data_IF_620449251485
#
_entry.id   IF_620449251485
#
_cell.length_a   1.000
_cell.length_b   1.000
_cell.length_c   1.000
_cell.angle_alpha   90.00
_cell.angle_beta   90.00
_cell.angle_gamma   90.00
#
_symmetry.space_group_name_H-M   'P 1'
#
loop_
_entity.id
_entity.type
_entity.pdbx_description
1 polymer ?
#
# COMPACT_ATOMS: atom_id res chain seq x y z
N UNK A 1 -8.53 -10.14 12.64
CA UNK A 1 -8.77 -10.23 11.56
C UNK A 1 -9.80 -9.40 10.94
N UNK A 2 -10.86 -8.59 11.48
CA UNK A 2 -12.07 -7.64 11.93
C UNK A 2 -11.19 -6.31 12.83
N UNK A 3 -10.38 -6.78 13.93
CA UNK A 3 -9.78 -6.06 14.74
C UNK A 3 -8.65 -5.23 13.90
N UNK A 4 -7.68 -5.87 13.02
CA UNK A 4 -6.94 -5.37 12.59
C UNK A 4 -7.23 -4.29 11.67
N UNK A 5 -7.78 -4.39 11.37
CA UNK A 5 -8.65 -3.55 9.88
C UNK A 5 -9.05 -2.52 10.06
N UNK A 6 -9.82 -2.34 11.52
CA UNK A 6 -10.74 -1.64 12.35
C UNK A 6 -9.23 -0.64 12.94
N UNK A 7 -8.28 -1.15 13.68
CA UNK A 7 -7.52 -0.34 13.64
C UNK A 7 -6.47 -0.02 12.73
N UNK A 8 -6.14 0.03 11.68
CA UNK A 8 -5.93 0.20 10.22
C UNK A 8 -6.33 1.12 10.19
N UNK A 9 -7.79 1.48 9.38
CA UNK A 9 -8.94 2.82 9.31
C UNK A 9 -8.91 3.24 9.77
N UNK A 10 -8.68 3.56 11.68
CA UNK A 10 -8.44 4.74 12.21
C UNK A 10 -7.26 5.21 11.89
N UNK A 11 -5.88 4.64 12.12
CA UNK A 11 -4.25 4.86 11.85
C UNK A 11 -4.70 5.95 10.35
N UNK A 12 -4.77 5.18 9.22
CA UNK A 12 -4.98 6.04 8.30
C UNK A 12 -5.67 7.30 7.82
N UNK A 13 -7.06 7.04 9.34
CA UNK A 13 -7.67 8.25 8.76
C UNK A 13 -6.84 9.64 10.09
N UNK A 14 -6.45 8.88 11.68
CA UNK A 14 -5.83 10.12 12.26
C UNK A 14 -4.43 10.71 11.58
N UNK A 15 -3.80 9.98 10.20
CA UNK A 15 -2.50 10.01 10.25
C UNK A 15 -3.16 10.79 8.61
N UNK A 16 -3.98 11.12 8.41
CA UNK A 16 -4.34 11.21 7.07
C UNK A 16 -3.49 12.26 6.10
N UNK A 17 -2.92 13.58 7.09
CA UNK A 17 -2.01 13.80 6.87
C UNK A 17 -0.26 13.97 5.78
N UNK A 18 0.06 12.39 6.50
CA UNK A 18 1.26 12.06 5.96
C UNK A 18 0.62 11.37 4.61
N UNK A 19 -0.14 11.43 4.11
CA UNK A 19 -0.81 10.89 2.62
C UNK A 19 -0.98 11.71 1.98
N UNK A 20 -1.21 12.75 2.24
CA UNK A 20 -1.61 14.40 1.56
C UNK A 20 -0.44 14.99 0.44
N UNK A 21 -0.65 14.92 -0.72
CA UNK A 21 -0.14 15.60 -1.77
C UNK A 21 0.51 14.54 -2.17
N UNK A 22 0.60 13.28 -2.11
CA UNK A 22 1.87 11.89 -2.38
C UNK A 22 0.54 11.69 -3.33
N UNK A 23 1.34 11.26 -4.80
CA UNK A 23 0.47 10.66 -6.06
C UNK A 23 0.90 9.13 -6.10
N UNK A 24 1.60 8.55 -5.70
CA UNK A 24 2.28 7.43 -5.56
C UNK A 24 3.02 6.78 -4.67
N UNK A 25 2.48 5.36 -3.91
CA UNK A 25 3.41 4.71 -3.13
C UNK A 25 3.26 3.46 -2.94
N UNK A 26 4.90 2.71 -2.77
CA UNK A 26 5.15 1.89 -2.88
C UNK A 26 5.21 1.01 -1.36
N UNK A 27 4.19 -0.01 -1.26
CA UNK A 27 4.30 -0.61 0.01
C UNK A 27 4.95 -1.93 0.06
N UNK A 28 6.23 -1.70 0.54
CA UNK A 28 7.01 -2.60 0.63
C UNK A 28 6.62 -3.69 1.68
N UNK A 29 6.54 -5.32 1.60
CA UNK A 29 6.04 -5.90 2.88
C UNK A 29 4.87 -5.89 3.34
N UNK A 30 3.96 -5.49 1.88
CA UNK A 30 1.97 -5.26 2.05
C UNK A 30 1.51 -6.80 2.06
N UNK A 31 2.39 -7.83 1.40
CA UNK A 31 1.57 -9.03 1.20
C UNK A 31 0.63 -9.21 0.67
N UNK A 32 -0.60 -9.27 0.96
CA UNK A 32 -1.82 -9.55 0.51
C UNK A 32 -2.39 -7.93 0.26
N UNK A 33 -1.83 -7.10 0.13
CA UNK A 33 -2.07 -5.43 0.18
C UNK A 33 -3.11 -5.29 1.27
N UNK A 34 -3.51 -5.41 1.74
CA UNK A 34 -4.43 -5.06 2.92
C UNK A 34 -4.88 -3.34 3.63
N UNK A 35 -3.72 -3.23 3.98
CA UNK A 35 -3.18 -1.90 4.64
C UNK A 35 -3.30 -0.83 2.82
N UNK A 36 -2.35 -1.29 1.98
CA UNK A 36 -2.57 -0.77 0.62
C UNK A 36 -4.00 -0.24 0.23
N UNK A 37 -4.96 -1.49 -0.23
CA UNK A 37 -6.32 -1.62 0.09
C UNK A 37 -7.08 -0.19 0.54
N UNK A 38 -6.47 0.16 2.47
CA UNK A 38 -7.61 0.66 2.82
C UNK A 38 -7.02 1.94 2.73
N UNK A 39 -5.55 2.59 2.57
CA UNK A 39 -5.05 3.65 1.81
C UNK A 39 -5.87 4.29 0.19
N UNK A 40 -5.73 3.49 -0.36
CA UNK A 40 -6.50 3.45 -2.03
C UNK A 40 -8.02 3.75 -1.44
N UNK A 41 -8.33 3.13 -0.76
CA UNK A 41 -9.84 3.78 -0.45
C UNK A 41 -10.17 4.93 -0.07
N UNK A 42 -9.42 5.48 1.05
CA UNK A 42 -9.51 6.57 2.10
C UNK A 42 -8.66 7.66 1.16
N UNK A 43 -7.92 7.12 0.06
CA UNK A 43 -7.48 8.35 -0.96
C UNK A 43 -6.95 7.79 -2.45
N UNK A 44 -8.91 8.07 -3.44
CA UNK A 44 -8.43 6.93 -4.25
C UNK A 44 -7.74 8.30 -5.50
N UNK A 45 -7.07 9.38 -5.61
CA UNK A 45 -5.72 9.80 -6.18
C UNK A 45 -4.69 9.05 -6.38
N UNK A 46 -4.25 8.37 -4.99
CA UNK A 46 -2.69 7.74 -4.77
C UNK A 46 -2.64 6.73 -5.28
N UNK A 47 -1.61 6.00 -6.15
CA UNK A 47 -1.42 5.18 -7.08
C UNK A 47 -0.55 4.13 -6.02
N UNK A 48 -1.19 3.33 -5.91
CA UNK A 48 -0.18 2.54 -4.59
C UNK A 48 0.33 1.30 -5.45
N UNK A 49 1.50 0.49 -5.15
CA UNK A 49 2.11 -0.56 -5.49
C UNK A 49 2.33 -1.34 -4.74
N UNK A 50 2.20 -2.28 -4.90
CA UNK A 50 2.71 -3.56 -3.53
C UNK A 50 3.75 -4.46 -4.13
N UNK A 51 5.02 -4.62 -2.76
CA UNK A 51 5.83 -5.02 -3.41
C UNK A 51 5.98 -6.94 -2.36
N UNK A 52 5.19 -7.70 -3.24
CA UNK A 52 5.09 -8.72 -2.11
C UNK A 52 6.14 -9.94 -2.83
N UNK A 53 6.56 -10.57 -1.44
CA UNK A 53 7.85 -11.36 -1.63
C UNK A 53 7.51 -12.67 -2.51
N UNK A 54 5.76 -13.25 -2.82
CA UNK A 54 5.50 -13.73 -3.65
C UNK A 54 4.29 -12.67 -4.57
N UNK A 55 4.22 -12.93 -5.76
CA UNK A 55 3.09 -12.75 -6.65
C UNK A 55 2.12 -13.56 -6.73
N UNK A 56 0.90 -12.85 -5.61
CA UNK A 56 -0.05 -13.88 -5.90
C UNK A 56 -1.30 -13.26 -6.44
N UNK A 57 -1.95 -13.75 -7.77
CA UNK A 57 -2.65 -13.66 -8.36
C UNK A 57 -4.03 -12.99 -7.65
N UNK A 58 -3.69 -11.61 -6.83
CA UNK A 58 -4.49 -11.14 -6.24
C UNK A 58 -5.56 -10.11 -7.04
N UNK A 59 -6.43 -9.46 -7.02
CA UNK A 59 -7.46 -8.68 -7.66
C UNK A 59 -6.90 -7.03 -7.14
N UNK A 60 -6.54 -6.72 -8.23
CA UNK A 60 -5.85 -5.27 -8.79
C UNK A 60 -7.03 -4.38 -8.63
N UNK A 61 -6.70 -3.16 -8.49
CA UNK A 61 -7.76 -1.99 -8.81
C UNK A 61 -6.83 -1.09 -9.61
N UNK A 62 -7.90 0.05 -10.23
CA UNK A 62 -7.55 1.18 -10.67
C UNK A 62 -5.94 1.64 -10.01
N UNK A 63 -6.29 1.60 -8.75
CA UNK A 63 -5.01 2.55 -8.20
C UNK A 63 -4.04 1.80 -7.15
N UNK A 64 -4.58 0.27 -7.56
CA UNK A 64 -3.37 -0.61 -6.58
C UNK A 64 -2.94 -1.63 -7.45
N UNK A 65 -1.83 -2.00 -7.69
CA UNK A 65 -0.78 -2.99 -8.44
C UNK A 65 -0.20 -3.98 -7.41
N UNK A 66 0.11 -4.91 -7.84
CA UNK A 66 1.32 -5.70 -7.08
C UNK A 66 2.16 -6.29 -8.35
N UNK A 67 3.42 -5.85 -7.78
CA UNK A 67 4.50 -5.63 -8.77
C UNK A 67 5.53 -6.67 -7.93
N UNK A 68 5.72 -8.38 -8.23
CA UNK A 68 6.61 -9.31 -7.85
C UNK A 68 7.94 -8.48 -8.08
N UNK A 69 9.05 -8.41 -6.77
CA UNK A 69 10.13 -7.82 -6.73
C UNK A 69 10.98 -8.23 -4.85
N UNK A 70 12.31 -8.04 -5.19
CA UNK A 70 13.18 -8.04 -4.28
C UNK A 70 13.17 -6.68 -4.09
N UNK A 71 12.70 -6.08 -2.18
CA UNK A 71 13.19 -4.70 -1.91
C UNK A 71 14.70 -4.38 -1.82
N UNK A 72 15.67 -5.54 -1.25
CA UNK A 72 16.59 -5.80 -1.31
C UNK A 72 17.82 -5.30 -2.42
N UNK A 73 16.81 -5.16 -4.41
CA UNK A 73 17.80 -5.26 -5.19
C UNK A 73 17.31 -4.16 -5.70
N UNK A 74 15.89 -4.10 -6.05
CA UNK A 74 14.98 -2.76 -6.53
C UNK A 74 13.48 -2.53 -6.11
N UNK A 75 13.39 -0.91 -5.85
CA UNK A 75 12.27 -0.50 -5.32
C UNK A 75 11.83 0.15 -6.05
N UNK A 76 10.36 0.51 -7.24
CA UNK A 76 10.00 0.75 -7.73
C UNK A 76 10.03 2.49 -7.08
N UNK A 77 10.07 3.48 -8.51
CA UNK A 77 10.04 4.67 -8.06
C UNK A 77 8.91 5.09 -7.81
N UNK A 78 8.75 6.03 -6.62
CA UNK A 78 7.44 6.57 -6.10
C UNK A 78 7.77 7.65 -5.00
N UNK A 79 6.49 8.49 -4.84
CA UNK A 79 6.63 9.52 -3.89
C UNK A 79 7.08 9.15 -2.42
N UNK A 80 6.67 8.10 -2.29
CA UNK A 80 6.92 7.31 -0.56
C UNK A 80 6.87 6.15 -0.66
N UNK A 81 7.53 5.70 0.42
CA UNK A 81 7.57 3.98 0.29
C UNK A 81 6.91 3.97 1.76
N UNK A 82 6.48 3.10 1.74
CA UNK A 82 5.40 2.04 3.22
C UNK A 82 6.05 0.64 3.31
N UNK A 83 6.80 0.81 5.23
CA UNK A 83 7.43 -0.14 5.34
C UNK A 83 6.58 -1.17 6.03
N UNK A 84 6.20 -2.67 5.83
CA UNK A 84 5.37 -3.09 7.00
C UNK A 84 6.33 -4.15 7.24
N UNK A 85 6.66 -4.53 8.32
CA UNK A 85 7.53 -5.02 8.70
C UNK A 85 7.10 -6.61 9.54
#
# INVERSE_FOLDING_TARGET
>A
MASDSAILHSVVKDYKHVFEGLNSLVDVGGGTGKTSRIITEAFPHLQCTVLPHMVANLPETENLKFVGGDMFRHITPADSVLLEL
#
